data_IF_729410092571
#
_entry.id   IF_729410092571
#
_cell.length_a   1.000
_cell.length_b   1.000
_cell.length_c   1.000
_cell.angle_alpha   90.00
_cell.angle_beta   90.00
_cell.angle_gamma   90.00
#
_symmetry.space_group_name_H-M   'P 1'
#
loop_
_entity.id
_entity.type
_entity.pdbx_description
1 polymer ?
#
# COMPACT_ATOMS: atom_id res chain seq x y z
N UNK A 1 2.82 7.31 -14.15
CA UNK A 1 3.41 7.43 -12.74
C UNK A 1 4.38 8.64 -12.93
N UNK A 2 5.55 8.21 -14.23
CA UNK A 2 6.58 9.32 -14.36
C UNK A 2 6.21 10.59 -14.98
N UNK A 3 5.13 10.63 -15.59
CA UNK A 3 4.36 11.50 -16.76
C UNK A 3 3.62 12.09 -15.47
N UNK A 4 3.05 12.06 -14.87
CA UNK A 4 2.28 12.75 -13.76
C UNK A 4 3.16 13.31 -12.48
N UNK A 5 4.54 13.05 -12.37
CA UNK A 5 5.97 13.07 -11.86
C UNK A 5 6.36 14.57 -12.51
N UNK A 6 6.45 14.66 -13.70
CA UNK A 6 7.37 15.28 -14.68
C UNK A 6 6.17 16.68 -14.67
N UNK A 7 4.86 16.26 -15.02
CA UNK A 7 4.06 17.45 -15.28
C UNK A 7 3.87 18.24 -13.25
N UNK A 8 3.91 17.28 -12.74
CA UNK A 8 3.55 17.91 -11.04
C UNK A 8 5.16 19.25 -10.92
N UNK A 9 5.73 18.21 -11.25
CA UNK A 9 7.37 19.08 -11.03
C UNK A 9 7.22 20.61 -11.75
N UNK A 10 6.66 20.09 -12.98
CA UNK A 10 7.04 21.31 -14.01
C UNK A 10 5.83 22.32 -13.72
N UNK A 11 4.46 22.13 -13.01
CA UNK A 11 4.04 23.17 -12.70
C UNK A 11 4.22 23.91 -11.28
N UNK A 12 5.01 22.99 -10.37
CA UNK A 12 5.39 23.85 -9.04
C UNK A 12 6.61 24.33 -9.63
N UNK A 13 7.22 24.17 -10.51
CA UNK A 13 8.51 25.16 -11.21
C UNK A 13 7.97 25.99 -11.75
N UNK A 14 7.05 26.22 -12.74
CA UNK A 14 6.48 27.73 -13.82
C UNK A 14 5.96 28.48 -12.35
N UNK A 15 4.60 27.73 -11.56
CA UNK A 15 3.80 28.71 -10.40
C UNK A 15 5.17 29.22 -9.50
N UNK A 16 6.09 28.10 -9.30
CA UNK A 16 7.30 29.62 -8.23
C UNK A 16 7.97 30.54 -8.95
N UNK A 17 8.52 30.47 -10.14
CA UNK A 17 9.30 30.99 -11.14
C UNK A 17 8.10 32.63 -11.16
N UNK A 18 6.88 31.90 -11.32
CA UNK A 18 6.00 32.93 -11.90
C UNK A 18 5.51 34.18 -10.53
N UNK A 19 5.60 33.67 -9.87
CA UNK A 19 5.40 34.00 -8.27
C UNK A 19 6.45 35.24 -7.50
N UNK A 20 7.63 34.87 -8.36
CA UNK A 20 8.96 35.54 -7.87
C UNK A 20 8.92 37.16 -8.31
N UNK A 21 8.01 37.53 -9.26
CA UNK A 21 8.41 38.72 -9.78
C UNK A 21 7.74 39.94 -8.67
N UNK A 22 7.23 39.42 -7.74
CA UNK A 22 6.71 40.72 -6.58
C UNK A 22 7.05 41.07 -5.23
N UNK A 23 8.56 40.02 -4.49
CA UNK A 23 8.83 40.38 -3.19
C UNK A 23 10.33 40.21 -3.17
N UNK A 24 11.06 41.92 -2.71
CA UNK A 24 12.06 42.40 -2.45
C UNK A 24 12.86 41.69 -1.39
N UNK A 25 14.20 41.36 -1.80
CA UNK A 25 15.37 41.40 -0.88
C UNK A 25 16.24 40.64 -1.72
N UNK A 26 17.50 40.58 -1.88
CA UNK A 26 18.22 40.15 -2.82
C UNK A 26 18.86 38.73 -2.63
N UNK A 27 18.88 38.34 -1.21
CA UNK A 27 19.36 36.90 -0.70
C UNK A 27 18.55 36.15 -0.80
N UNK A 28 17.45 36.39 -0.55
CA UNK A 28 16.35 34.81 -0.77
C UNK A 28 15.69 34.99 -2.20
N UNK A 29 16.14 35.51 -3.42
CA UNK A 29 15.96 35.06 -4.53
C UNK A 29 16.94 34.15 -4.96
N UNK A 30 18.26 33.79 -4.06
CA UNK A 30 18.97 32.57 -4.76
C UNK A 30 19.06 31.56 -3.55
N UNK A 31 18.64 31.69 -2.59
CA UNK A 31 18.59 30.63 -1.93
C UNK A 31 17.08 29.84 -1.99
N UNK A 32 15.95 30.32 -2.08
CA UNK A 32 14.87 29.68 -2.33
C UNK A 32 14.47 28.97 -3.47
N UNK A 33 15.07 29.50 -4.77
CA UNK A 33 15.21 27.66 -6.14
C UNK A 33 15.93 27.10 -6.00
N UNK A 34 16.96 27.29 -4.94
CA UNK A 34 18.29 26.28 -4.68
C UNK A 34 17.37 24.83 -3.77
N UNK A 35 16.51 25.77 -2.70
CA UNK A 35 15.96 25.06 -1.62
C UNK A 35 14.81 24.12 -2.19
N UNK A 36 13.91 24.80 -3.11
CA UNK A 36 13.06 24.30 -3.58
C UNK A 36 13.68 22.99 -5.22
N UNK A 37 14.12 23.35 -5.54
CA UNK A 37 15.41 22.45 -6.36
C UNK A 37 15.52 21.43 -6.08
N UNK A 38 16.10 21.63 -4.61
CA UNK A 38 16.55 20.39 -3.57
C UNK A 38 15.32 19.47 -2.70
N UNK A 39 14.00 20.28 -2.79
CA UNK A 39 13.00 19.53 -1.92
C UNK A 39 12.57 18.34 -2.99
N UNK A 40 12.16 19.19 -4.59
CA UNK A 40 11.72 18.23 -5.47
C UNK A 40 12.83 17.62 -6.26
N UNK A 41 13.83 17.65 -5.88
CA UNK A 41 14.69 16.33 -6.35
C UNK A 41 14.63 15.33 -5.59
N UNK A 42 15.22 15.65 -3.79
CA UNK A 42 14.88 14.71 -3.08
C UNK A 42 13.98 14.10 -2.23
N UNK A 43 12.85 14.55 -2.51
CA UNK A 43 11.44 14.22 -2.06
C UNK A 43 11.12 12.56 -2.88
N UNK A 44 10.98 12.94 -4.38
CA UNK A 44 10.56 12.01 -5.21
C UNK A 44 11.92 10.98 -5.26
N UNK A 45 13.15 11.00 -4.93
CA UNK A 45 14.21 9.65 -4.91
C UNK A 45 13.86 9.58 -3.74
N UNK A 46 13.31 9.64 -2.65
CA UNK A 46 13.65 9.28 -0.99
C UNK A 46 12.29 8.17 -1.32
N UNK A 47 11.14 8.37 -2.25
CA UNK A 47 9.77 8.07 -2.01
C UNK A 47 9.75 6.96 -2.70
N UNK A 48 10.68 7.16 -4.27
CA UNK A 48 10.97 6.17 -5.19
C UNK A 48 11.79 4.79 -4.43
N UNK A 49 12.92 4.75 -3.40
CA UNK A 49 13.67 4.81 -2.83
C UNK A 49 12.58 3.63 -2.02
N UNK A 50 11.86 4.25 -1.33
CA UNK A 50 11.21 3.40 -0.42
C UNK A 50 10.09 2.83 -1.15
N UNK A 51 9.42 2.82 -1.63
CA UNK A 51 8.81 2.15 -2.56
C UNK A 51 9.01 1.07 -3.69
N UNK A 52 10.39 1.04 -3.75
CA UNK A 52 11.12 0.18 -4.63
C UNK A 52 11.55 -1.24 -3.25
N UNK A 53 11.79 -0.64 -2.29
CA UNK A 53 12.28 -1.03 -1.22
C UNK A 53 11.44 -2.19 -0.66
N UNK A 54 9.57 -1.55 -0.68
CA UNK A 54 8.83 -2.19 -0.28
C UNK A 54 8.51 -3.39 -1.18
N UNK A 55 8.56 -3.01 -2.43
CA UNK A 55 8.16 -3.99 -3.44
C UNK A 55 8.95 -4.73 -3.46
N UNK A 56 10.27 -4.81 -3.27
CA UNK A 56 11.80 -5.90 -3.04
C UNK A 56 11.35 -6.82 -2.34
N UNK A 57 10.04 -7.01 -0.97
CA UNK A 57 9.40 -7.33 0.29
C UNK A 57 8.40 -8.04 -0.06
N UNK A 58 7.89 -7.41 -1.01
CA UNK A 58 6.47 -7.60 -1.72
C UNK A 58 6.19 -9.89 -2.39
N UNK A 59 7.31 -9.98 -2.96
CA UNK A 59 7.53 -11.47 -3.38
C UNK A 59 7.23 -12.32 -1.86
N UNK A 60 7.95 -11.98 -1.05
CA UNK A 60 8.74 -12.59 0.68
C UNK A 60 7.00 -12.21 1.36
N UNK A 61 6.31 -11.65 1.31
CA UNK A 61 5.09 -11.38 2.22
C UNK A 61 3.90 -12.25 1.42
N UNK A 62 3.89 -12.34 0.30
CA UNK A 62 3.12 -12.96 -0.59
C UNK A 62 3.24 -14.57 -0.62
N UNK A 63 4.56 -14.77 -0.25
CA UNK A 63 4.76 -16.15 -0.43
C UNK A 63 4.84 -17.18 1.09
N UNK A 64 5.12 -15.89 2.02
CA UNK A 64 4.38 -16.53 3.49
C UNK A 64 3.07 -16.15 4.07
N UNK A 65 2.62 -15.80 3.37
CA UNK A 65 1.31 -15.30 3.33
C UNK A 65 0.19 -16.15 3.91
N UNK A 66 -0.52 -15.69 4.88
CA UNK A 66 -1.63 -16.79 5.39
C UNK A 66 -2.95 -15.74 6.31
N UNK A 67 -3.87 -16.51 5.84
CA UNK A 67 -4.97 -15.54 6.23
C UNK A 67 -5.42 -16.31 7.90
N UNK A 68 -4.87 -16.91 8.78
CA UNK A 68 -4.63 -17.31 10.10
C UNK A 68 -3.96 -16.58 10.58
N UNK A 69 -2.66 -15.75 10.01
CA UNK A 69 -1.43 -15.13 10.73
C UNK A 69 -2.14 -12.99 10.25
N UNK A 70 -3.00 -12.98 9.60
CA UNK A 70 -3.20 -11.55 9.55
C UNK A 70 -3.80 -10.76 10.95
N UNK A 71 -3.46 -9.74 10.52
CA UNK A 71 -3.90 -8.88 12.00
C UNK A 71 -4.54 -8.18 11.59
N UNK A 72 -6.00 -8.06 12.08
CA UNK A 72 -7.13 -7.31 12.07
C UNK A 72 -7.44 -6.45 13.07
N UNK A 73 -7.63 -4.83 12.92
CA UNK A 73 -7.97 -3.87 13.54
C UNK A 73 -8.30 -4.22 14.85
N UNK A 74 -9.58 -5.17 14.54
CA UNK A 74 -10.31 -5.80 15.90
C UNK A 74 -9.27 -6.32 16.98
N UNK A 75 -8.52 -7.50 16.23
CA UNK A 75 -7.74 -8.09 16.95
C UNK A 75 -6.40 -7.47 17.67
N UNK A 76 -5.92 -6.59 17.30
CA UNK A 76 -5.08 -5.80 17.71
C UNK A 76 -5.57 -4.84 19.07
N UNK A 77 -6.53 -4.77 19.20
CA UNK A 77 -7.23 -3.77 20.26
C UNK A 77 -7.87 -4.78 21.14
N UNK A 78 -7.77 -6.33 21.34
CA UNK A 78 -8.62 -7.23 21.93
C UNK A 78 -10.25 -7.41 21.96
N UNK A 79 -10.63 -6.82 20.31
CA UNK A 79 -11.78 -6.93 20.38
C UNK A 79 -12.51 -5.50 21.56
N UNK A 80 -12.01 -4.35 21.29
CA UNK A 80 -12.39 -3.53 22.11
C UNK A 80 -12.24 -1.91 21.30
N UNK A 81 -12.81 -1.35 21.33
CA UNK A 81 -13.48 0.12 20.41
C UNK A 81 -12.04 1.00 21.42
N UNK A 82 -11.02 1.51 20.30
CA UNK A 82 -10.03 2.23 21.45
C UNK A 82 -10.08 3.43 22.46
N UNK A 83 -11.56 4.25 21.77
CA UNK A 83 -12.05 5.12 22.02
C UNK A 83 -13.49 5.04 22.84
N UNK A 84 -14.27 4.04 23.04
CA UNK A 84 -15.38 4.16 23.42
C UNK A 84 -15.07 2.48 24.32
N UNK A 85 -14.53 1.55 24.45
CA UNK A 85 -14.07 0.70 25.78
C UNK A 85 -15.23 -0.06 25.08
N UNK A 86 -16.07 -0.30 24.51
CA UNK A 86 -17.28 -1.12 23.99
C UNK A 86 -16.88 -2.16 23.04
N UNK A 87 -16.85 -3.30 23.03
CA UNK A 87 -16.50 -4.70 22.46
C UNK A 87 -17.13 -4.61 20.93
N UNK A 88 -16.24 -4.85 20.31
CA UNK A 88 -16.22 -5.32 19.00
C UNK A 88 -16.08 -6.62 18.19
N UNK A 89 -17.04 -6.26 17.37
CA UNK A 89 -16.97 -7.73 16.57
C UNK A 89 -15.75 -8.22 15.74
N UNK A 90 -15.43 -9.51 15.74
CA UNK A 90 -13.85 -9.69 15.18
C UNK A 90 -14.38 -9.87 13.58
N UNK A 91 -13.77 -9.24 12.39
CA UNK A 91 -13.85 -9.03 11.24
C UNK A 91 -13.04 -10.36 10.87
N UNK A 92 -12.62 -10.89 11.28
CA UNK A 92 -12.32 -12.38 10.75
C UNK A 92 -13.01 -13.11 11.07
N UNK A 93 -14.02 -13.39 11.62
CA UNK A 93 -15.25 -14.59 11.37
C UNK A 93 -16.05 -13.93 9.93
N UNK A 94 -16.40 -12.62 9.86
CA UNK A 94 -17.25 -12.62 8.42
C UNK A 94 -15.82 -13.02 7.57
N UNK A 95 -14.75 -12.41 7.23
CA UNK A 95 -13.93 -13.16 6.52
C UNK A 95 -14.00 -14.58 5.94
N UNK A 96 -13.98 -15.36 7.02
CA UNK A 96 -13.93 -16.84 7.04
C UNK A 96 -15.15 -17.36 6.54
N UNK A 97 -16.37 -16.75 6.61
CA UNK A 97 -17.75 -17.16 6.36
C UNK A 97 -17.66 -17.33 4.95
N UNK A 98 -17.82 -15.74 4.80
CA UNK A 98 -17.16 -15.44 3.41
C UNK A 98 -16.84 -16.22 2.11
N UNK A 99 -15.14 -16.74 2.39
CA UNK A 99 -14.26 -17.59 2.01
C UNK A 99 -14.99 -18.91 1.71
N UNK A 100 -15.67 -19.42 3.02
CA UNK A 100 -16.81 -20.87 3.19
C UNK A 100 -17.78 -20.48 2.28
N UNK A 101 -18.33 -19.53 2.33
CA UNK A 101 -19.69 -19.41 1.16
C UNK A 101 -19.13 -19.34 -0.13
N UNK A 102 -18.09 -18.55 -0.42
CA UNK A 102 -16.91 -18.30 -2.21
C UNK A 102 -16.94 -20.13 -2.54
N UNK A 103 -16.18 -20.52 -1.59
CA UNK A 103 -15.60 -21.79 -1.98
C UNK A 103 -16.66 -23.26 -1.68
N UNK A 104 -17.99 -23.11 -1.21
CA UNK A 104 -18.79 -23.86 -0.71
C UNK A 104 -19.83 -24.02 -2.47
N UNK A 105 -19.95 -22.86 -2.83
CA UNK A 105 -20.10 -23.32 -4.04
C UNK A 105 -19.23 -23.84 -5.27
N UNK A 106 -18.70 -23.90 -5.09
CA UNK A 106 -17.30 -24.88 -5.53
C UNK A 106 -17.58 -26.37 -5.12
N UNK A 107 -17.54 -27.00 -4.01
CA UNK A 107 -17.49 -28.36 -3.50
C UNK A 107 -18.75 -28.72 -2.55
N UNK A 108 -19.48 -29.33 -2.90
CA UNK A 108 -20.56 -30.11 -1.85
C UNK A 108 -19.91 -31.04 -1.32
N UNK A 109 -19.07 -29.97 -0.21
CA UNK A 109 -18.26 -31.27 1.45
C UNK A 109 -18.36 -30.42 2.13
N UNK A 110 -19.11 -31.11 3.00
CA UNK A 110 -18.68 -30.68 4.89
C UNK A 110 -17.88 -30.64 5.81
N UNK A 111 -16.62 -30.91 5.46
CA UNK A 111 -14.64 -30.47 5.46
C UNK A 111 -14.37 -29.24 5.51
N UNK A 112 -15.31 -28.30 4.53
CA UNK A 112 -14.89 -26.96 3.92
C UNK A 112 -13.96 -26.29 5.12
N UNK A 113 -14.58 -26.02 6.04
CA UNK A 113 -13.73 -24.42 6.55
C UNK A 113 -11.90 -24.71 6.88
N UNK A 114 -11.41 -25.82 6.83
CA UNK A 114 -10.71 -25.66 6.74
C UNK A 114 -9.53 -25.70 5.81
N UNK A 115 -9.99 -26.33 4.94
CA UNK A 115 -9.42 -26.38 3.09
C UNK A 115 -9.73 -25.00 2.56
N UNK A 116 -11.04 -24.53 2.96
CA UNK A 116 -11.09 -23.53 2.28
C UNK A 116 -10.13 -22.58 2.65
N UNK A 117 -9.48 -22.17 3.70
CA UNK A 117 -8.64 -21.53 4.38
C UNK A 117 -7.42 -22.06 3.77
N UNK A 118 -6.85 -23.00 3.69
CA UNK A 118 -5.83 -23.43 3.12
C UNK A 118 -5.60 -23.06 1.36
N UNK A 119 -6.80 -23.13 0.75
CA UNK A 119 -6.82 -22.94 -0.37
C UNK A 119 -6.65 -21.84 -0.95
N UNK A 120 -7.22 -20.77 0.00
CA UNK A 120 -7.00 -19.41 -0.40
C UNK A 120 -5.61 -19.03 0.20
N UNK A 121 -5.30 -19.29 0.92
CA UNK A 121 -3.66 -18.77 1.35
C UNK A 121 -3.18 -19.66 -0.02
N UNK A 122 -3.05 -20.68 -0.52
CA UNK A 122 -2.13 -21.33 -1.96
C UNK A 122 -2.87 -20.51 -2.70
N UNK A 123 -4.00 -19.68 -3.38
CA UNK A 123 -4.19 -19.25 -4.46
C UNK A 123 -3.57 -17.57 -4.14
N UNK A 124 -3.35 -17.27 -2.65
CA UNK A 124 -2.96 -15.87 -2.90
C UNK A 124 -1.19 -15.78 -2.67
N UNK A 125 -0.76 -17.20 -2.53
CA UNK A 125 0.97 -17.78 -2.55
C UNK A 125 1.50 -17.98 -4.23
N UNK A 126 0.72 -18.40 -4.88
CA UNK A 126 0.89 -18.85 -6.19
C UNK A 126 0.57 -18.22 -6.80
N UNK A 127 -0.98 -17.86 -7.50
CA UNK A 127 -1.67 -17.10 -8.71
C UNK A 127 -1.35 -15.26 -8.20
N UNK A 128 -1.57 -15.19 -7.24
CA UNK A 128 -1.50 -13.78 -7.20
C UNK A 128 0.16 -12.82 -6.93
N UNK A 129 0.60 -13.92 -6.04
CA UNK A 129 2.03 -13.51 -5.99
C UNK A 129 2.53 -13.55 -7.61
N UNK A 130 2.45 -14.62 -8.91
CA UNK A 130 3.15 -14.85 -10.02
C UNK A 130 2.58 -13.61 -10.66
N UNK A 131 0.88 -13.13 -10.88
CA UNK A 131 0.73 -12.20 -11.39
C UNK A 131 0.87 -10.93 -10.63
N UNK A 132 1.27 -10.54 -9.77
CA UNK A 132 1.68 -9.51 -9.02
C UNK A 132 3.12 -9.09 -9.42
N UNK A 133 4.17 -10.37 -9.74
CA UNK A 133 5.74 -9.93 -10.16
C UNK A 133 5.48 -9.83 -11.26
N UNK A 134 4.57 -10.47 -12.17
CA UNK A 134 4.78 -10.29 -13.79
C UNK A 134 4.47 -8.90 -14.06
N UNK A 135 3.67 -8.02 -13.39
CA UNK A 135 3.12 -6.80 -13.64
C UNK A 135 4.05 -5.88 -12.96
N UNK A 136 4.66 -6.20 -11.97
CA UNK A 136 5.53 -4.97 -11.56
C UNK A 136 6.84 -5.45 -11.54
N UNK A 137 7.48 -6.75 -12.14
CA UNK A 137 8.79 -6.84 -11.87
C UNK A 137 9.08 -6.21 -13.82
N UNK A 138 8.30 -6.44 -14.53
CA UNK A 138 8.84 -6.00 -15.74
C UNK A 138 8.08 -4.34 -16.17
N UNK A 139 8.70 -3.71 -15.27
CA UNK A 139 8.20 -2.29 -15.40
C UNK A 139 9.96 -1.42 -15.41
#
# INVERSE_FOLDING_TARGET
VLTVYLCVGMIIFVVVNHFSLGYGNAAWKFCRPLLLCAVVLILPVRFMLCFVRDLQVLPEQLAHFSIRKTRCFCCDHEHKHPVTWTEIQCDRQLVYRTLEDWYRQDTHDTGLGKRCLDTFDHKVQCDLAQWVLREVGDG
#
